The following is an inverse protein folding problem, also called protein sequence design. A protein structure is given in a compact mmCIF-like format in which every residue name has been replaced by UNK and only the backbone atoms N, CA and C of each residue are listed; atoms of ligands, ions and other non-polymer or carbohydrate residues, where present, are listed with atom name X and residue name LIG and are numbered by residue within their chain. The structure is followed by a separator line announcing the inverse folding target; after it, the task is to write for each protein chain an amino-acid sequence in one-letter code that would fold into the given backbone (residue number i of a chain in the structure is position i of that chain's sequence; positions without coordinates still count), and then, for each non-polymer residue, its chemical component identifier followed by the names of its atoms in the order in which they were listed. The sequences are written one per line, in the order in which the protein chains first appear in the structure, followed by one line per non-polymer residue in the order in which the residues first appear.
data_IF_723792084450
#
_entry.id   IF_723792084450
#
_cell.length_a   1.000
_cell.length_b   1.000
_cell.length_c   1.000
_cell.angle_alpha   90.00
_cell.angle_beta   90.00
_cell.angle_gamma   90.00
#
_symmetry.space_group_name_H-M   'P 1'
#
loop_
_entity.id
_entity.type
_entity.pdbx_description
1 polymer ?
#
# COMPACT_ATOMS: atom_id res chain seq x y z
N UNK A 1 12.99 -13.68 -15.14
CA UNK A 1 12.92 -14.10 -15.84
C UNK A 1 12.91 -12.99 -16.95
N UNK A 2 14.02 -12.82 -17.91
CA UNK A 2 13.53 -11.43 -19.06
C UNK A 2 12.10 -11.15 -19.18
N UNK A 3 11.99 -10.23 -19.28
CA UNK A 3 10.82 -9.24 -19.88
C UNK A 3 10.62 -9.24 -21.41
N UNK A 4 10.01 -10.09 -21.95
CA UNK A 4 9.91 -9.36 -23.61
C UNK A 4 9.27 -8.15 -24.11
N UNK A 5 10.51 -7.73 -24.81
CA UNK A 5 10.63 -6.00 -25.49
C UNK A 5 9.74 -6.09 -26.38
N UNK A 6 8.69 -5.19 -26.55
CA UNK A 6 7.95 -4.45 -27.67
C UNK A 6 8.77 -3.17 -28.39
N UNK A 7 9.51 -3.19 -29.80
CA UNK A 7 10.03 -1.85 -30.63
C UNK A 7 9.59 -1.13 -30.94
N UNK A 8 8.99 0.00 -30.84
CA UNK A 8 7.95 0.89 -31.65
C UNK A 8 9.04 1.89 -32.12
N UNK A 9 9.44 1.92 -33.76
CA UNK A 9 9.77 2.88 -34.44
C UNK A 9 9.03 4.42 -34.31
N UNK A 10 9.47 5.41 -33.73
CA UNK A 10 9.18 7.19 -33.18
C UNK A 10 9.83 7.77 -34.67
N UNK A 11 9.61 8.47 -34.99
CA UNK A 11 9.98 9.70 -35.86
C UNK A 11 11.15 10.20 -34.95
N UNK A 12 10.92 10.52 -33.91
CA UNK A 12 12.09 11.47 -33.19
C UNK A 12 12.03 12.73 -34.13
N UNK A 13 12.85 13.98 -33.13
CA UNK A 13 13.01 15.04 -33.36
C UNK A 13 15.09 15.57 -33.04
N UNK A 14 15.68 14.61 -34.13
CA UNK A 14 16.90 14.78 -33.99
C UNK A 14 17.45 16.11 -34.59
N UNK A 15 18.72 16.53 -33.42
CA UNK A 15 19.30 18.22 -34.17
C UNK A 15 20.18 17.81 -35.49
N UNK A 16 20.56 16.19 -35.58
CA UNK A 16 21.00 15.59 -36.95
C UNK A 16 20.39 14.70 -37.41
N UNK A 17 19.96 14.68 -38.55
CA UNK A 17 19.00 13.48 -39.37
C UNK A 17 19.64 12.36 -39.22
N UNK A 18 18.62 10.99 -39.27
CA UNK A 18 19.49 9.61 -39.24
C UNK A 18 19.83 9.34 -40.15
N UNK A 19 20.48 8.06 -40.20
CA UNK A 19 20.84 7.81 -41.49
C UNK A 19 19.64 7.35 -42.51
N UNK A 20 19.26 7.04 -44.14
CA UNK A 20 18.80 6.16 -44.34
C UNK A 20 18.15 4.64 -44.51
N UNK A 21 16.79 4.42 -43.49
CA UNK A 21 16.41 3.30 -43.13
C UNK A 21 16.83 3.11 -41.80
N UNK A 22 17.01 4.12 -40.75
CA UNK A 22 17.34 3.76 -39.74
C UNK A 22 16.00 5.31 -38.88
N UNK A 23 15.74 4.37 -37.76
CA UNK A 23 14.54 4.81 -37.07
C UNK A 23 14.96 4.96 -35.62
N UNK A 24 14.46 6.12 -34.78
CA UNK A 24 14.50 5.99 -33.56
C UNK A 24 13.06 4.70 -32.92
N UNK A 25 13.83 4.03 -31.91
CA UNK A 25 12.83 3.36 -31.27
C UNK A 25 12.55 3.40 -30.05
N UNK A 26 11.25 3.68 -29.28
CA UNK A 26 11.02 3.37 -27.89
C UNK A 26 10.69 1.66 -27.36
N UNK A 27 11.67 1.65 -26.79
CA UNK A 27 11.69 0.03 -26.33
C UNK A 27 10.72 -0.02 -24.58
N UNK A 28 9.59 -0.56 -24.81
CA UNK A 28 8.64 -1.15 -23.55
C UNK A 28 8.48 -2.26 -23.16
N UNK A 29 8.25 -2.65 -22.12
CA UNK A 29 8.20 -3.88 -21.79
C UNK A 29 6.76 -4.63 -22.20
N UNK A 30 6.67 -5.44 -22.97
CA UNK A 30 5.49 -6.57 -23.29
C UNK A 30 5.16 -7.10 -22.26
N UNK A 31 3.98 -6.46 -21.62
CA UNK A 31 3.42 -6.86 -20.15
C UNK A 31 2.57 -8.04 -20.75
N UNK A 32 1.84 -7.99 -21.67
CA UNK A 32 0.58 -9.20 -22.48
C UNK A 32 1.50 -10.37 -22.48
N UNK A 33 2.75 -10.51 -23.00
CA UNK A 33 3.77 -11.62 -23.69
C UNK A 33 4.07 -12.22 -22.74
N UNK A 34 4.17 -10.88 -21.04
CA UNK A 34 4.81 -12.07 -19.69
C UNK A 34 3.52 -12.22 -18.44
N UNK A 35 4.62 -13.19 -17.99
CA UNK A 35 3.22 -13.30 -16.68
C UNK A 35 3.26 -12.07 -15.56
N UNK A 36 3.13 -11.31 -15.89
CA UNK A 36 3.65 -10.27 -15.05
C UNK A 36 1.65 -8.75 -15.20
N UNK A 37 1.24 -9.15 -13.85
CA UNK A 37 -0.10 -8.79 -13.90
C UNK A 37 -0.04 -7.12 -13.53
N UNK A 38 -0.97 -6.61 -13.98
CA UNK A 38 -1.21 -5.16 -13.54
C UNK A 38 -0.77 -4.40 -12.34
N UNK A 39 -0.20 -4.91 -11.44
CA UNK A 39 0.44 -5.09 -10.46
C UNK A 39 2.20 -4.65 -10.08
N UNK A 40 2.77 -5.35 -11.25
CA UNK A 40 4.46 -5.81 -11.79
C UNK A 40 4.34 -4.82 -12.44
N UNK A 41 3.56 -4.23 -13.42
CA UNK A 41 3.70 -2.72 -14.09
C UNK A 41 3.65 -1.66 -13.23
N UNK A 42 3.09 -1.80 -11.73
CA UNK A 42 3.34 -0.71 -10.86
C UNK A 42 4.37 -0.68 -10.07
N UNK A 43 6.05 -1.47 -10.29
CA UNK A 43 6.84 -2.12 -9.29
C UNK A 43 6.17 -2.60 -8.51
N UNK A 44 5.01 -3.49 -8.58
CA UNK A 44 4.41 -4.09 -7.01
C UNK A 44 4.52 -5.74 -7.24
N UNK A 45 6.08 -5.71 -7.36
CA UNK A 45 6.18 -6.98 -7.51
C UNK A 45 5.74 -8.42 -6.83
N UNK A 46 4.46 -9.23 -6.78
CA UNK A 46 3.52 -10.05 -5.78
C UNK A 46 4.25 -10.92 -4.66
N UNK A 47 5.40 -10.68 -4.84
CA UNK A 47 6.06 -11.05 -3.42
C UNK A 47 6.75 -10.28 -2.60
N UNK A 48 6.94 -8.87 -2.86
CA UNK A 48 7.32 -7.98 -1.95
C UNK A 48 5.92 -6.66 -1.73
N UNK A 49 4.83 -7.32 -2.30
CA UNK A 49 3.00 -6.61 -1.48
C UNK A 49 3.25 -6.23 0.10
N UNK A 50 4.16 -5.43 0.64
CA UNK A 50 3.86 -4.55 1.66
C UNK A 50 2.13 -4.44 2.01
N UNK A 51 1.82 -4.90 2.83
CA UNK A 51 0.63 -4.57 3.41
C UNK A 51 0.36 -3.09 4.41
N UNK A 52 -0.97 -2.53 4.49
CA UNK A 52 -1.53 -2.14 5.69
C UNK A 52 -2.42 -2.41 6.37
N UNK A 53 -2.58 -2.07 7.49
CA UNK A 53 -3.56 -2.35 8.50
C UNK A 53 -5.14 -2.05 8.24
N UNK A 54 -6.08 -2.54 7.87
CA UNK A 54 -7.42 -2.21 7.82
C UNK A 54 -8.36 -2.65 8.93
N UNK A 55 -9.29 -1.88 9.38
CA UNK A 55 -10.45 -2.09 10.48
C UNK A 55 -11.61 -2.23 10.05
N UNK A 56 -11.91 -3.54 10.71
CA UNK A 56 -13.87 -3.74 10.40
C UNK A 56 -14.49 -2.17 11.02
N UNK A 57 -15.57 -1.72 10.37
CA UNK A 57 -16.13 -0.38 10.75
C UNK A 57 -16.95 -0.78 11.09
N UNK A 58 -17.48 -2.28 11.46
CA UNK A 58 -18.82 -2.67 12.77
C UNK A 58 -17.92 -3.29 13.56
N UNK A 59 -16.62 -3.11 14.11
CA UNK A 59 -16.05 -3.92 15.24
C UNK A 59 -17.25 -3.95 16.40
N UNK A 60 -17.22 -4.82 17.12
CA UNK A 60 -18.02 -4.51 18.80
C UNK A 60 -16.93 -3.74 19.69
N UNK A 61 -17.62 -3.36 20.40
CA UNK A 61 -16.65 -2.81 21.81
C UNK A 61 -16.28 -3.88 22.16
N UNK A 62 -16.86 -4.70 22.37
CA UNK A 62 -16.74 -5.96 23.38
C UNK A 62 -15.31 -7.04 22.56
N UNK A 63 -15.15 -6.86 21.44
CA UNK A 63 -14.18 -7.37 20.70
C UNK A 63 -12.83 -6.53 20.66
N UNK A 64 -12.71 -5.13 21.75
CA UNK A 64 -11.53 -4.20 22.04
C UNK A 64 -11.43 -5.07 23.30
N UNK A 65 -10.36 -5.01 23.55
CA UNK A 65 -9.24 -5.21 24.90
C UNK A 65 -8.90 -4.28 24.88
N UNK A 66 -9.26 -4.07 26.48
CA UNK A 66 -8.30 -2.28 26.90
C UNK A 66 -7.66 -2.70 27.71
N UNK A 67 -6.50 -2.57 27.88
CA UNK A 67 -5.27 -3.04 28.57
C UNK A 67 -4.47 -1.96 29.23
N UNK A 68 -4.73 -2.10 30.21
CA UNK A 68 -4.12 -0.84 31.53
C UNK A 68 -2.72 -1.02 32.00
N UNK A 69 -1.63 -0.15 32.15
CA UNK A 69 -0.60 0.01 32.44
C UNK A 69 -0.55 0.38 33.60
N UNK A 70 0.66 0.05 34.15
CA UNK A 70 1.30 0.88 35.66
C UNK A 70 1.64 2.40 35.04
N UNK A 71 1.18 3.17 35.92
CA UNK A 71 1.79 4.83 35.73
C UNK A 71 3.20 4.66 36.44
N UNK A 72 3.88 4.46 35.42
CA UNK A 72 5.62 4.63 35.98
C UNK A 72 6.30 5.23 34.73
N UNK A 73 7.45 5.88 35.07
CA UNK A 73 8.42 6.12 33.68
C UNK A 73 7.43 7.74 32.69
N UNK A 74 8.49 7.51 31.83
CA UNK A 74 7.79 8.41 30.77
C UNK A 74 6.67 7.86 29.91
N UNK A 75 5.73 8.69 29.56
CA UNK A 75 4.62 7.57 29.05
C UNK A 75 4.42 7.72 27.65
N UNK A 76 5.65 7.92 27.06
CA UNK A 76 5.66 7.59 25.67
C UNK A 76 6.78 5.65 25.41
N UNK A 77 7.04 5.80 26.67
CA UNK A 77 7.65 4.50 26.89
C UNK A 77 7.01 3.88 27.41
N UNK A 78 5.87 4.13 28.31
CA UNK A 78 5.02 3.43 29.02
C UNK A 78 3.36 4.14 29.42
N UNK A 79 2.65 3.94 27.86
CA UNK A 79 1.53 4.27 27.42
C UNK A 79 1.03 3.74 28.71
N UNK A 80 -0.19 4.61 29.23
CA UNK A 80 -1.42 4.02 30.48
C UNK A 80 -2.23 3.12 29.85
N UNK A 81 -2.59 3.17 28.96
CA UNK A 81 -3.93 2.19 28.17
C UNK A 81 -3.26 1.73 26.64
N UNK A 82 -3.05 0.47 26.15
CA UNK A 82 -3.24 0.12 25.25
C UNK A 82 -5.05 -0.29 24.87
N UNK A 83 -5.25 -0.31 23.34
CA UNK A 83 -5.99 -1.28 22.70
C UNK A 83 -5.85 -2.24 22.09
N UNK A 84 -6.24 -3.70 22.32
CA UNK A 84 -5.88 -4.81 21.38
C UNK A 84 -7.49 -5.37 20.97
N UNK A 85 -7.12 -5.27 19.62
CA UNK A 85 -8.33 -6.09 18.64
C UNK A 85 -7.86 -6.56 17.22
N UNK A 86 -8.60 -7.73 16.34
CA UNK A 86 -8.50 -8.06 15.57
C UNK A 86 -8.60 -6.74 14.02
N UNK A 87 -7.76 -7.11 13.45
CA UNK A 87 -7.42 -5.90 12.25
C UNK A 87 -6.88 -6.61 11.03
N UNK A 88 -7.11 -6.64 10.05
CA UNK A 88 -6.47 -6.85 8.87
C UNK A 88 -5.83 -6.56 8.00
N UNK A 89 -5.34 -7.65 7.17
CA UNK A 89 -3.95 -6.98 6.06
C UNK A 89 -4.93 -6.49 5.15
N UNK A 90 -4.63 -5.92 4.66
CA UNK A 90 -5.33 -4.60 2.99
C UNK A 90 -3.61 -4.63 2.49
N UNK A 91 -3.34 -5.42 1.46
CA UNK A 91 -2.63 -5.69 0.40
C UNK A 91 -3.21 -4.81 -0.53
N UNK A 92 -2.55 -3.98 -1.68
CA UNK A 92 -3.04 -3.13 -2.79
C UNK A 92 -3.74 -2.01 -2.11
N UNK A 93 -4.11 -1.55 -0.76
CA UNK A 93 -4.75 0.01 -0.39
C UNK A 93 -3.72 1.02 -0.48
N UNK A 94 -2.62 0.65 -0.99
CA UNK A 94 -1.81 2.45 -1.43
C UNK A 94 -0.28 1.69 -2.48
N UNK A 95 -0.32 2.66 -3.35
CA UNK A 95 0.72 2.67 -4.12
C UNK A 95 1.88 2.04 -2.98
N UNK A 96 3.26 1.50 -4.16
CA UNK A 96 4.55 1.02 -3.42
C UNK A 96 5.16 2.95 -3.82
N UNK A 97 5.76 2.82 -2.47
CA UNK A 97 6.43 4.14 -2.97
C UNK A 97 6.00 5.59 -2.93
N UNK A 98 4.88 5.71 -2.23
CA UNK A 98 4.12 7.34 -2.60
C UNK A 98 5.16 8.32 -2.44
N UNK A 99 5.05 9.19 -3.48
CA UNK A 99 5.60 9.98 -3.42
C UNK A 99 5.08 11.81 -3.15
N UNK A 100 3.92 11.10 -2.28
CA UNK A 100 2.45 12.21 -1.89
C UNK A 100 1.55 10.98 -1.08
N UNK A 101 1.54 12.38 0.07
CA UNK A 101 0.19 11.09 0.89
C UNK A 101 -0.73 11.29 0.12
N UNK A 102 -1.58 9.86 -0.39
CA UNK A 102 -2.35 9.15 -1.14
C UNK A 102 -3.63 8.73 -0.03
N UNK A 103 -4.73 9.00 -0.83
CA UNK A 103 -5.85 8.64 -0.39
C UNK A 103 -5.32 6.92 -0.78
N UNK A 104 -6.28 5.61 0.11
CA UNK A 104 -6.10 4.70 0.04
C UNK A 104 -6.73 4.13 -1.21
N UNK A 105 -6.13 3.45 -1.99
CA UNK A 105 -6.88 2.73 -3.03
C UNK A 105 -8.11 1.85 -2.86
N UNK A 106 -9.14 2.30 -2.29
CA UNK A 106 -10.46 1.57 -1.83
C UNK A 106 -11.52 1.75 -3.01
N UNK A 107 -12.24 0.53 -3.18
CA UNK A 107 -13.19 0.52 -3.88
C UNK A 107 -14.33 0.41 -2.67
N UNK A 108 -15.24 1.68 -3.25
CA UNK A 108 -16.58 2.18 -2.10
C UNK A 108 -16.01 2.40 -0.73
N UNK A 109 -14.84 3.11 -0.47
CA UNK A 109 -14.49 3.27 0.67
C UNK A 109 -13.78 1.92 1.59
N UNK A 110 -13.62 0.92 0.79
CA UNK A 110 -13.56 -0.03 1.45
C UNK A 110 -12.28 -0.42 0.97
N UNK A 111 -11.31 -1.62 1.54
CA UNK A 111 -9.96 -1.39 1.25
C UNK A 111 -10.38 -3.54 1.37
N UNK A 112 -9.90 -3.88 -0.15
CA UNK A 112 -9.46 -5.40 -0.30
C UNK A 112 -9.17 -6.18 1.07
N UNK A 113 -9.24 -6.89 1.68
CA UNK A 113 -8.45 -7.79 2.76
C UNK A 113 -8.11 -9.03 2.39
N UNK A 114 -6.89 -9.25 3.32
CA UNK A 114 -6.82 -10.68 3.30
C UNK A 114 -6.75 -11.90 4.65
N UNK A 115 -5.30 -12.03 5.69
CA UNK A 115 -5.25 -12.08 6.42
C UNK A 115 -5.76 -11.39 7.94
N UNK A 116 -6.47 -11.76 8.87
CA UNK A 116 -6.59 -11.13 10.15
C UNK A 116 -5.10 -11.21 10.73
N UNK A 117 -5.44 -10.23 12.02
CA UNK A 117 -4.02 -9.92 12.18
C UNK A 117 -5.01 -9.40 13.78
N UNK A 118 -4.21 -9.80 15.08
CA UNK A 118 -4.38 -8.95 16.43
C UNK A 118 -3.13 -7.76 15.92
N UNK A 119 -3.47 -6.70 16.60
CA UNK A 119 -2.72 -5.12 16.87
C UNK A 119 -3.08 -5.04 18.27
N UNK A 120 -1.81 -4.33 18.43
CA UNK A 120 -1.91 -3.17 19.60
C UNK A 120 -2.36 -1.79 18.94
N UNK A 121 -3.05 -0.95 19.42
CA UNK A 121 -3.08 0.59 19.17
C UNK A 121 -2.90 1.22 20.70
N UNK A 122 -1.73 1.40 20.46
CA UNK A 122 -0.96 2.63 21.36
C UNK A 122 -1.35 4.12 21.24
N UNK A 123 -2.40 4.53 22.25
CA UNK A 123 -2.71 6.33 22.30
C UNK A 123 -1.54 6.62 22.36
N UNK A 124 -0.46 7.44 21.55
CA UNK A 124 0.40 8.57 21.65
C UNK A 124 -0.04 9.84 22.36
N UNK A 125 0.57 10.23 23.23
CA UNK A 125 0.41 11.32 24.08
C UNK A 125 -0.86 12.78 23.68
N UNK A 126 -1.90 13.19 23.75
CA UNK A 126 -2.31 14.28 23.57
C UNK A 126 -2.03 15.31 23.14
N UNK A 127 -0.91 15.68 21.65
CA UNK A 127 -1.31 16.81 20.76
C UNK A 127 -1.77 16.03 19.13
N UNK A 128 -2.80 16.61 19.17
CA UNK A 128 -3.73 16.86 17.97
C UNK A 128 -3.47 15.49 17.61
N UNK A 129 -4.45 14.24 17.69
CA UNK A 129 -4.54 13.17 17.19
C UNK A 129 -4.23 13.36 15.81
N UNK A 130 -2.79 12.52 16.03
CA UNK A 130 -2.23 11.72 14.35
C UNK A 130 -3.89 10.56 14.24
N UNK A 131 -4.42 11.07 13.91
CA UNK A 131 -5.41 9.76 13.51
C UNK A 131 -4.78 8.98 12.71
N UNK A 132 -3.92 7.56 13.32
CA UNK A 132 -4.15 6.91 12.47
C UNK A 132 -5.30 6.50 11.30
N UNK A 133 -5.33 7.13 10.40
CA UNK A 133 -6.63 6.75 9.25
C UNK A 133 -6.36 4.98 9.02
N UNK A 134 -7.02 4.12 9.79
CA UNK A 134 -6.74 3.08 8.83
C UNK A 134 -8.02 3.08 7.96
N UNK A 135 -7.93 2.56 6.58
CA UNK A 135 -8.60 2.32 5.78
C UNK A 135 -9.79 1.08 6.29
N UNK A 136 -10.89 1.33 5.96
CA UNK A 136 -12.42 0.31 6.16
C UNK A 136 -11.49 -1.25 5.78
N UNK A 137 -12.26 -2.43 6.04
CA UNK A 137 -11.81 -3.29 5.86
C UNK A 137 -13.36 -4.04 4.92
N UNK A 138 -13.24 -4.40 3.88
CA UNK A 138 -14.39 -4.92 3.46
C UNK A 138 -14.31 -6.32 3.36
N UNK A 139 -15.35 -6.75 3.94
CA UNK A 139 -15.34 -8.08 4.25
C UNK A 139 -17.04 -8.81 4.04
N UNK A 140 -17.19 -8.45 2.67
CA UNK A 140 -18.36 -9.26 2.13
C UNK A 140 -17.71 -10.26 1.34
#
# INVERSE_FOLDING_TARGET
MPIPEKWQAYAGSPITPLPEGWYWYNVYPDNKQSNLDVYDNMGMLKHLITYNVAIDENISPDEIEIIEQDRNGYVWENPLVKLRLTAYKAPYSYPPYPSKTFEPYCENGKAYVTDKLDIELVPYGCTSLRISYFPRADLL
#
